data_IF_602730045704
#
_entry.id   IF_602730045704
#
_cell.length_a   1.000
_cell.length_b   1.000
_cell.length_c   1.000
_cell.angle_alpha   90.00
_cell.angle_beta   90.00
_cell.angle_gamma   90.00
#
_symmetry.space_group_name_H-M   'P 1'
#
loop_
_entity.id
_entity.type
_entity.pdbx_description
1 polymer ?
#
# COMPACT_ATOMS: atom_id res chain seq x y z
N UNK A 1 -22.53 7.37 8.94
CA UNK A 1 -22.95 7.14 7.96
C UNK A 1 -23.41 7.71 6.57
N UNK A 2 -23.99 8.59 6.92
CA UNK A 2 -24.86 9.56 5.75
C UNK A 2 -24.04 10.29 4.66
N UNK A 3 -22.85 11.38 5.93
CA UNK A 3 -21.86 11.93 5.64
C UNK A 3 -20.55 11.12 4.39
N UNK A 4 -20.30 9.87 5.01
CA UNK A 4 -19.82 8.97 4.23
C UNK A 4 -20.00 8.77 3.17
N UNK A 5 -20.91 8.01 3.05
CA UNK A 5 -21.45 7.80 1.62
C UNK A 5 -21.59 9.33 0.85
N UNK A 6 -22.31 10.45 1.31
CA UNK A 6 -21.92 11.81 0.38
C UNK A 6 -20.80 12.37 0.28
N UNK A 7 -19.50 12.26 0.95
CA UNK A 7 -18.30 12.52 0.70
C UNK A 7 -17.97 11.63 -0.92
N UNK A 8 -18.10 9.94 -0.62
CA UNK A 8 -18.18 9.25 -1.66
C UNK A 8 -18.64 9.70 -3.20
N UNK A 9 -19.82 10.10 -2.80
CA UNK A 9 -20.35 10.35 -3.90
C UNK A 9 -20.04 11.78 -4.53
N UNK A 10 -19.70 12.59 -3.53
CA UNK A 10 -18.80 14.20 -4.11
C UNK A 10 -18.08 13.93 -4.54
N UNK A 11 -16.97 13.21 -4.12
CA UNK A 11 -15.61 13.01 -4.69
C UNK A 11 -15.92 12.01 -6.05
N UNK A 12 -16.61 11.01 -6.42
CA UNK A 12 -16.53 10.39 -7.82
C UNK A 12 -17.36 11.18 -8.34
N UNK A 13 -18.15 12.47 -8.11
CA UNK A 13 -18.44 13.61 -9.06
C UNK A 13 -17.52 14.58 -9.36
N UNK A 14 -16.82 14.98 -8.60
CA UNK A 14 -15.81 16.04 -8.66
C UNK A 14 -14.14 15.61 -9.03
N UNK A 15 -13.46 14.56 -8.82
CA UNK A 15 -12.51 13.81 -9.05
C UNK A 15 -11.70 13.94 -9.97
N UNK A 16 -12.29 14.18 -11.17
CA UNK A 16 -11.42 15.14 -12.38
C UNK A 16 -11.02 16.39 -12.72
N UNK A 17 -12.03 17.31 -11.37
CA UNK A 17 -11.79 18.84 -11.39
C UNK A 17 -10.69 18.83 -10.11
N UNK A 18 -10.99 18.34 -8.77
CA UNK A 18 -10.15 18.56 -7.50
C UNK A 18 -9.07 17.75 -7.96
N UNK A 19 -8.55 16.62 -8.38
CA UNK A 19 -7.32 16.17 -8.56
C UNK A 19 -6.54 17.34 -9.71
N UNK A 20 -6.97 18.46 -10.58
CA UNK A 20 -6.28 19.42 -11.26
C UNK A 20 -5.51 20.52 -9.94
N UNK A 21 -6.06 20.21 -8.69
CA UNK A 21 -5.75 21.64 -7.90
C UNK A 21 -5.08 20.96 -6.62
N UNK A 22 -4.80 19.26 -7.17
CA UNK A 22 -3.77 18.56 -5.86
C UNK A 22 -4.44 18.26 -4.74
N UNK A 23 -5.55 18.17 -4.87
CA UNK A 23 -6.49 17.43 -3.74
C UNK A 23 -7.03 15.90 -4.21
N UNK A 24 -6.17 15.19 -3.44
CA UNK A 24 -6.25 13.67 -3.56
C UNK A 24 -7.48 12.80 -3.14
N UNK A 25 -7.86 11.98 -2.70
CA UNK A 25 -8.58 11.29 -2.28
C UNK A 25 -8.55 11.30 -0.89
N UNK A 26 -7.36 11.04 -0.39
CA UNK A 26 -7.24 10.75 0.97
C UNK A 26 -6.95 12.06 1.76
N UNK A 27 -6.32 12.91 1.34
CA UNK A 27 -6.58 14.48 1.67
C UNK A 27 -7.87 14.85 2.34
N UNK A 28 -9.26 14.88 1.13
CA UNK A 28 -9.98 15.12 1.14
C UNK A 28 -11.25 13.90 2.59
N UNK A 29 -11.10 12.42 2.28
CA UNK A 29 -11.25 11.52 3.24
C UNK A 29 -10.79 11.28 4.64
N UNK A 30 -9.40 11.51 4.98
CA UNK A 30 -8.93 12.04 6.17
C UNK A 30 -8.90 13.60 7.14
N UNK A 31 -9.58 14.18 6.68
CA UNK A 31 -9.91 15.72 6.74
C UNK A 31 -11.68 15.52 7.26
N UNK A 32 -11.98 15.01 6.15
CA UNK A 32 -13.73 14.49 6.78
C UNK A 32 -13.77 13.69 7.73
N UNK A 33 -12.71 12.38 7.70
CA UNK A 33 -13.07 11.63 8.95
C UNK A 33 -12.75 12.35 10.24
N UNK A 34 -11.71 13.15 10.25
CA UNK A 34 -11.63 13.59 11.25
C UNK A 34 -12.26 14.54 11.79
N UNK A 35 -12.81 15.76 10.98
CA UNK A 35 -14.40 16.64 11.40
C UNK A 35 -15.31 15.79 11.88
N UNK A 36 -15.73 14.46 11.23
CA UNK A 36 -16.68 13.95 11.89
C UNK A 36 -16.65 12.87 13.22
N UNK A 37 -15.11 13.08 13.72
CA UNK A 37 -14.36 12.32 15.37
C UNK A 37 -14.40 13.82 16.19
N UNK A 38 -14.19 15.02 15.77
CA UNK A 38 -14.13 15.68 16.33
C UNK A 38 -15.63 16.77 16.99
N UNK A 39 -16.94 16.82 15.66
CA UNK A 39 -18.09 17.55 15.83
C UNK A 39 -18.77 17.05 16.15
N UNK A 40 -18.87 15.55 16.31
CA UNK A 40 -19.66 14.50 16.10
C UNK A 40 -19.70 14.09 17.90
N UNK A 41 -18.57 14.00 18.50
CA UNK A 41 -18.12 13.90 19.83
C UNK A 41 -17.70 12.16 19.82
N UNK A 42 -17.87 11.78 18.29
CA UNK A 42 -17.80 10.24 17.80
C UNK A 42 -16.77 9.41 18.47
N UNK A 43 -15.91 9.44 19.78
CA UNK A 43 -15.42 8.31 20.07
C UNK A 43 -16.01 6.76 19.56
N UNK A 44 -17.16 7.13 20.22
CA UNK A 44 -18.17 5.90 19.55
C UNK A 44 -18.73 6.31 18.11
N UNK A 45 -17.76 6.03 17.05
CA UNK A 45 -18.38 6.16 15.43
C UNK A 45 -19.02 4.67 15.63
N UNK A 46 -19.23 3.73 16.32
CA UNK A 46 -19.72 2.36 16.45
C UNK A 46 -19.31 1.22 16.22
N UNK A 47 -18.20 1.75 15.51
CA UNK A 47 -17.04 0.76 14.84
C UNK A 47 -16.57 -0.08 16.10
N UNK A 48 -17.33 -1.35 16.06
CA UNK A 48 -16.51 -2.48 17.22
C UNK A 48 -15.11 -2.26 16.33
N UNK A 49 -13.94 -2.47 17.13
CA UNK A 49 -12.69 -2.37 16.88
C UNK A 49 -12.05 -3.80 15.00
N UNK A 50 -13.32 -5.03 15.75
CA UNK A 50 -13.25 -5.84 14.70
C UNK A 50 -13.88 -5.23 13.39
N UNK A 51 -14.93 -4.30 13.23
CA UNK A 51 -15.72 -4.23 12.05
C UNK A 51 -14.79 -3.37 10.84
N UNK A 52 -13.58 -2.40 12.03
CA UNK A 52 -12.39 -1.36 11.66
C UNK A 52 -11.60 -2.39 10.84
N UNK A 53 -10.93 -3.78 11.52
CA UNK A 53 -10.33 -4.43 11.43
C UNK A 53 -10.58 -5.28 9.88
N UNK A 54 -11.97 -5.75 9.80
CA UNK A 54 -12.69 -6.10 8.46
C UNK A 54 -11.84 -5.21 7.35
N UNK A 55 -13.03 -4.00 7.83
CA UNK A 55 -12.61 -3.31 6.24
C UNK A 55 -11.26 -3.52 6.09
N UNK A 56 -9.92 -3.23 6.96
CA UNK A 56 -8.94 -2.89 6.66
C UNK A 56 -8.32 -4.24 5.78
N UNK A 57 -8.62 -5.34 6.45
CA UNK A 57 -7.96 -6.44 6.17
C UNK A 57 -8.91 -6.74 4.57
N UNK A 58 -10.00 -6.31 4.12
CA UNK A 58 -10.88 -6.94 2.83
C UNK A 58 -10.03 -5.78 2.11
N UNK A 59 -9.93 -4.42 2.74
CA UNK A 59 -9.50 -3.49 1.56
C UNK A 59 -7.93 -4.05 1.44
N UNK A 60 -7.21 -4.47 2.27
CA UNK A 60 -5.82 -4.53 1.50
C UNK A 60 -5.77 -5.75 1.00
N UNK A 61 -6.11 -7.09 1.04
CA UNK A 61 -6.32 -7.99 0.20
C UNK A 61 -6.83 -7.54 -1.32
N UNK A 62 -8.15 -6.66 -1.51
CA UNK A 62 -8.16 -6.04 -2.87
C UNK A 62 -7.29 -5.48 -3.64
N UNK A 63 -6.94 -4.45 -2.60
CA UNK A 63 -5.74 -3.82 -3.27
C UNK A 63 -4.12 -4.69 -3.71
N UNK A 64 -3.94 -5.45 -2.66
CA UNK A 64 -2.76 -6.55 -3.02
C UNK A 64 -3.19 -7.46 -4.17
N UNK A 65 -4.44 -8.16 -4.48
CA UNK A 65 -4.71 -8.85 -5.78
C UNK A 65 -4.76 -8.16 -6.88
N UNK A 66 -5.28 -6.66 -6.96
CA UNK A 66 -5.62 -5.70 -7.64
C UNK A 66 -4.39 -5.74 -8.52
N UNK A 67 -3.17 -5.35 -7.31
CA UNK A 67 -2.14 -4.81 -8.17
C UNK A 67 -1.15 -5.81 -8.53
N UNK A 68 -1.17 -6.73 -7.80
CA UNK A 68 -0.44 -7.96 -8.60
C UNK A 68 -0.55 -8.83 -10.04
N UNK A 69 -2.25 -8.54 -10.15
CA UNK A 69 -3.12 -8.84 -11.00
C UNK A 69 -2.62 -8.24 -12.17
N UNK A 70 -2.09 -6.64 -12.18
CA UNK A 70 -2.25 -5.82 -13.03
C UNK A 70 -0.47 -6.01 -13.60
N UNK A 71 0.40 -7.14 -13.31
CA UNK A 71 1.66 -7.09 -13.47
C UNK A 71 2.16 -7.96 -14.21
N UNK A 72 2.18 -7.76 -15.31
CA UNK A 72 2.89 -8.34 -17.07
C UNK A 72 4.37 -8.90 -16.25
N UNK A 73 4.20 -10.04 -16.41
CA UNK A 73 5.74 -10.97 -16.41
C UNK A 73 6.05 -10.93 -17.95
N UNK A 74 5.73 -10.71 -19.01
CA UNK A 74 6.26 -10.50 -19.78
C UNK A 74 7.23 -8.51 -20.26
N UNK A 75 6.39 -7.83 -19.70
CA UNK A 75 6.33 -6.48 -19.72
C UNK A 75 7.84 -6.06 -18.67
N UNK A 76 7.42 -7.02 -17.37
CA UNK A 76 8.42 -7.00 -15.98
C UNK A 76 9.93 -7.51 -16.43
N UNK A 77 9.83 -8.65 -17.36
CA UNK A 77 10.98 -8.73 -18.13
C UNK A 77 11.74 -8.09 -19.07
N UNK A 78 11.08 -7.02 -19.58
CA UNK A 78 11.51 -6.31 -20.43
C UNK A 78 12.62 -4.80 -19.84
N UNK A 79 12.04 -4.51 -18.52
CA UNK A 79 12.67 -3.45 -18.02
C UNK A 79 12.99 -4.34 -16.33
N UNK A 80 13.46 -5.36 -16.22
CA UNK A 80 13.86 -5.93 -15.26
C UNK A 80 14.92 -5.64 -14.35
N UNK A 81 15.92 -4.72 -15.35
CA UNK A 81 17.06 -4.25 -14.93
C UNK A 81 16.73 -3.05 -13.97
N UNK A 82 15.62 -2.43 -14.43
CA UNK A 82 15.09 -0.91 -13.56
C UNK A 82 14.34 -1.64 -12.34
N UNK A 83 13.25 -2.40 -12.71
CA UNK A 83 12.43 -2.86 -12.11
C UNK A 83 13.14 -4.13 -10.50
N UNK A 84 13.60 -4.93 -11.01
CA UNK A 84 14.38 -5.68 -10.39
C UNK A 84 15.60 -5.06 -9.37
N UNK A 85 15.75 -4.11 -9.94
CA UNK A 85 16.63 -2.71 -8.96
C UNK A 85 15.97 -2.22 -7.94
N UNK A 86 15.16 -1.71 -8.04
CA UNK A 86 14.51 -0.62 -7.13
C UNK A 86 13.76 -2.10 -6.31
N UNK A 87 12.96 -2.77 -6.95
CA UNK A 87 12.31 -3.65 -5.53
C UNK A 87 13.22 -4.24 -5.06
N UNK A 88 14.46 -5.19 -5.34
CA UNK A 88 15.40 -6.18 -5.09
C UNK A 88 16.50 -4.89 -4.34
N UNK A 89 17.07 -3.67 -4.63
CA UNK A 89 18.21 -3.32 -3.92
C UNK A 89 17.27 -2.01 -3.16
N UNK A 90 16.56 -1.33 -3.73
CA UNK A 90 15.63 -0.02 -3.45
C UNK A 90 15.03 0.09 -2.13
N UNK A 91 14.19 -1.08 -2.72
CA UNK A 91 12.70 -1.83 -1.66
C UNK A 91 13.49 -2.04 0.20
N UNK A 92 14.57 -3.23 -0.36
CA UNK A 92 15.52 -3.27 0.94
C UNK A 92 15.72 -2.38 1.77
N UNK A 93 16.86 -1.61 0.63
CA UNK A 93 17.79 -0.01 1.66
C UNK A 93 16.96 0.79 1.80
N UNK A 94 15.77 1.05 1.26
CA UNK A 94 14.68 1.89 2.41
C UNK A 94 14.35 1.30 3.61
N UNK A 95 14.07 -0.01 3.62
CA UNK A 95 13.62 -0.88 4.95
C UNK A 95 14.78 -0.52 6.30
N UNK A 96 15.86 -0.69 5.55
CA UNK A 96 17.43 -1.05 6.56
C UNK A 96 17.54 0.30 7.02
N UNK A 97 17.62 1.50 5.91
CA UNK A 97 17.76 3.06 6.55
C UNK A 97 16.85 3.34 7.04
N UNK A 98 15.25 3.07 7.25
CA UNK A 98 13.92 3.52 7.79
C UNK A 98 14.05 2.50 9.48
N UNK A 99 14.36 1.56 9.17
CA UNK A 99 14.99 0.90 10.84
C UNK A 99 16.06 1.40 11.05
N UNK A 100 17.04 1.53 10.67
CA UNK A 100 17.68 2.38 11.57
C UNK A 100 18.05 3.91 11.63
N UNK A 101 16.95 4.39 11.01
CA UNK A 101 16.48 5.95 11.95
C UNK A 101 15.73 6.24 12.52
N UNK A 102 14.88 4.94 12.72
CA UNK A 102 13.67 4.53 13.79
C UNK A 102 14.66 4.32 14.99
N UNK A 103 15.31 3.47 14.78
CA UNK A 103 16.86 3.13 16.12
C UNK A 103 17.49 4.28 16.90
N UNK A 104 18.23 5.33 15.26
CA UNK A 104 18.68 6.20 16.05
C UNK A 104 18.14 7.56 16.57
N UNK A 105 16.90 8.17 15.75
CA UNK A 105 16.07 9.26 16.13
C UNK A 105 15.11 8.96 16.60
N UNK A 106 14.49 7.65 16.93
CA UNK A 106 13.32 7.47 18.18
C UNK A 106 13.74 6.75 19.33
N UNK A 107 14.84 6.18 18.93
CA UNK A 107 15.32 5.18 20.35
C UNK A 107 14.40 4.10 20.47
N UNK A 108 13.80 3.27 19.50
CA UNK A 108 12.99 2.28 18.91
C UNK A 108 14.08 0.79 19.20
N UNK A 109 13.48 -0.25 20.19
CA UNK A 109 14.11 -1.80 19.70
C UNK A 109 14.15 -1.66 18.72
N UNK A 110 14.94 -2.80 18.26
CA UNK A 110 14.94 -3.52 17.24
C UNK A 110 13.73 -4.08 16.20
N UNK A 111 13.18 -4.45 17.12
CA UNK A 111 11.88 -4.81 16.06
C UNK A 111 10.71 -3.90 15.97
N UNK A 112 9.95 -3.17 17.22
CA UNK A 112 9.45 -2.17 16.42
C UNK A 112 10.13 -1.30 15.52
N UNK A 113 11.71 -0.70 15.74
CA UNK A 113 12.13 -0.23 14.27
C UNK A 113 11.92 -0.66 13.64
N UNK A 114 11.97 -2.51 13.10
CA UNK A 114 11.78 -2.95 12.28
C UNK A 114 10.21 -2.91 11.41
N UNK A 115 9.44 -2.80 12.38
CA UNK A 115 7.83 -2.51 12.02
C UNK A 115 7.85 -1.36 11.33
N UNK A 116 8.67 0.43 11.96
CA UNK A 116 7.97 1.21 11.38
C UNK A 116 8.78 1.18 10.31
N UNK A 117 10.13 1.12 9.54
CA UNK A 117 10.88 1.08 8.75
C UNK A 117 10.18 0.11 7.80
N UNK A 118 9.66 -0.87 7.74
CA UNK A 118 8.98 -1.85 7.11
C UNK A 118 7.79 -1.49 6.42
N UNK A 119 6.76 -0.49 7.25
CA UNK A 119 5.61 -0.37 7.07
C UNK A 119 5.56 1.19 6.46
N UNK A 120 6.45 1.79 6.58
CA UNK A 120 7.04 3.52 5.88
C UNK A 120 7.80 2.81 4.82
N UNK A 121 8.23 1.54 4.33
CA UNK A 121 8.85 1.40 3.00
C UNK A 121 8.05 1.70 1.35
N UNK A 122 6.90 0.93 1.71
CA UNK A 122 5.78 0.67 0.51
C UNK A 122 5.63 2.60 -0.08
N UNK A 123 5.13 2.20 -1.21
CA UNK A 123 4.71 3.69 -2.18
C UNK A 123 2.91 3.51 -2.28
N UNK A 124 2.56 4.76 -2.51
CA UNK A 124 1.14 4.04 -2.88
C UNK A 124 1.02 4.71 -3.89
N UNK A 125 0.52 3.96 -5.34
CA UNK A 125 0.17 4.80 -6.84
C UNK A 125 -1.13 5.56 -6.78
N UNK A 126 -1.99 5.59 -5.71
CA UNK A 126 -3.01 6.20 -5.80
C UNK A 126 -2.92 7.24 -5.63
N UNK A 127 -2.07 7.69 -4.08
CA UNK A 127 -1.51 9.33 -4.16
C UNK A 127 -0.43 9.88 -5.56
N UNK A 128 0.40 8.85 -6.30
CA UNK A 128 0.55 9.09 -7.68
C UNK A 128 -0.09 9.33 -8.37
N UNK A 129 -1.80 8.78 -8.89
CA UNK A 129 -2.00 9.23 -10.21
C UNK A 129 -2.26 9.99 -10.70
N UNK A 130 -1.96 11.59 -10.12
CA UNK A 130 -1.74 12.65 -11.06
C UNK A 130 -0.53 12.73 -11.92
N UNK A 131 0.23 12.42 -11.25
CA UNK A 131 1.69 12.17 -11.74
C UNK A 131 2.30 11.09 -12.91
N UNK A 132 1.11 10.06 -12.54
CA UNK A 132 1.20 8.87 -13.53
C UNK A 132 0.77 8.95 -14.83
N UNK A 133 -0.67 9.79 -14.25
CA UNK A 133 -1.49 9.96 -15.78
C UNK A 133 -1.08 11.09 -16.62
N UNK A 134 -0.14 11.59 -16.39
CA UNK A 134 0.26 13.48 -16.97
C UNK A 134 1.17 12.65 -18.08
N UNK A 135 0.91 13.31 -19.12
CA UNK A 135 1.36 13.07 -20.49
C UNK A 135 3.04 13.90 -20.69
N UNK A 136 3.04 14.49 -19.09
CA UNK A 136 4.26 15.67 -19.49
C UNK A 136 5.36 14.71 -18.83
N UNK A 137 5.18 13.51 -17.73
CA UNK A 137 5.91 12.84 -17.39
C UNK A 137 6.58 11.37 -18.34
N UNK A 138 7.93 11.65 -18.47
CA UNK A 138 7.95 10.33 -19.59
C UNK A 138 7.46 9.05 -18.93
N UNK A 139 6.97 7.82 -19.86
CA UNK A 139 6.50 7.01 -19.87
C UNK A 139 7.38 5.70 -19.39
N UNK A 140 8.68 6.13 -19.57
CA UNK A 140 9.59 5.04 -18.34
C UNK A 140 9.68 5.63 -17.05
N UNK A 141 9.44 6.43 -16.80
CA UNK A 141 9.71 7.11 -15.44
C UNK A 141 7.96 6.76 -14.97
N UNK A 142 6.93 6.76 -15.37
CA UNK A 142 5.79 6.31 -15.20
C UNK A 142 4.99 5.17 -14.84
N UNK A 143 6.13 4.41 -15.65
CA UNK A 143 6.15 2.72 -15.74
C UNK A 143 6.63 2.29 -14.50
N UNK A 144 7.80 3.15 -14.28
CA UNK A 144 8.78 2.99 -13.20
C UNK A 144 7.93 2.67 -11.57
N UNK A 145 7.38 4.08 -11.91
CA UNK A 145 6.23 4.69 -10.58
C UNK A 145 5.62 3.05 -10.29
N UNK A 146 4.49 2.58 -10.98
CA UNK A 146 3.74 2.29 -11.33
C UNK A 146 3.73 1.09 -10.67
N UNK A 147 5.04 0.40 -11.16
CA UNK A 147 5.38 -1.17 -11.51
C UNK A 147 5.93 -1.42 -9.86
N UNK A 148 6.77 -0.47 -9.27
CA UNK A 148 7.37 0.00 -7.90
C UNK A 148 6.08 0.02 -7.08
N UNK A 149 5.37 0.72 -6.96
CA UNK A 149 4.34 1.00 -6.11
C UNK A 149 2.83 -0.14 -6.35
N UNK A 150 2.74 -1.28 -7.48
CA UNK A 150 2.27 -2.04 -7.50
C UNK A 150 2.58 -3.53 -6.95
N UNK A 151 3.88 -3.02 -6.65
CA UNK A 151 4.59 -5.04 -6.33
C UNK A 151 5.12 -4.54 -4.59
N UNK A 152 5.32 -3.41 -3.91
CA UNK A 152 5.96 -3.03 -2.55
C UNK A 152 5.44 -3.32 -2.15
N UNK A 153 3.87 -3.10 -1.70
CA UNK A 153 2.76 -3.52 -0.56
C UNK A 153 3.38 -5.08 -0.27
N UNK A 154 3.04 -5.95 -1.32
CA UNK A 154 2.87 -7.34 -1.42
C UNK A 154 4.36 -7.49 -0.76
N UNK A 155 5.53 -7.59 -1.05
CA UNK A 155 6.86 -7.56 -1.38
C UNK A 155 7.25 -7.17 0.35
N UNK A 156 6.79 -6.34 0.91
CA UNK A 156 7.17 -5.27 2.26
C UNK A 156 6.14 -6.18 3.01
N UNK A 157 4.87 -6.70 3.10
CA UNK A 157 3.71 -7.16 4.02
C UNK A 157 4.43 -8.68 4.79
N UNK A 158 5.51 -9.56 4.25
CA UNK A 158 6.17 -10.61 5.13
C UNK A 158 6.93 -9.88 6.00
N UNK A 159 7.65 -9.00 5.97
CA UNK A 159 8.42 -8.01 7.08
C UNK A 159 7.63 -7.74 7.70
N UNK A 160 6.66 -6.86 7.31
CA UNK A 160 5.42 -6.03 8.57
C UNK A 160 5.28 -6.83 9.52
N UNK A 161 4.63 -8.41 8.90
CA UNK A 161 3.95 -9.29 10.24
C UNK A 161 5.22 -9.99 10.64
N UNK A 162 6.79 -10.02 10.32
CA UNK A 162 7.71 -10.70 10.82
C UNK A 162 8.00 -9.74 12.23
N UNK A 163 7.85 -8.64 11.91
CA UNK A 163 8.30 -7.11 13.06
C UNK A 163 7.28 -6.94 13.84
N UNK A 164 5.71 -7.46 13.31
CA UNK A 164 4.83 -7.19 14.40
C UNK A 164 4.67 -8.90 15.39
N UNK A 165 5.52 -10.30 14.60
CA UNK A 165 5.26 -11.05 15.51
C UNK A 165 6.86 -11.30 16.52
N UNK A 166 8.16 -10.67 16.46
CA UNK A 166 8.76 -10.23 17.24
C UNK A 166 8.74 -9.31 18.25
N UNK A 167 8.21 -7.85 17.73
CA UNK A 167 7.69 -7.04 18.67
C UNK A 167 6.99 -7.83 20.03
N UNK A 168 5.88 -8.47 19.80
CA UNK A 168 4.71 -9.32 20.58
C UNK A 168 5.56 -10.07 21.02
N UNK A 169 6.63 -10.95 20.87
CA UNK A 169 7.35 -11.61 21.68
C UNK A 169 8.72 -11.14 22.66
N UNK A 170 8.88 -9.81 21.90
CA UNK A 170 9.83 -8.86 23.55
C UNK A 170 8.89 -8.65 24.67
N UNK A 171 7.61 -7.94 23.79
CA UNK A 171 6.66 -7.61 24.74
C UNK A 171 6.11 -8.35 25.56
N UNK A 172 6.10 -9.83 25.34
CA UNK A 172 5.91 -10.80 26.16
C UNK A 172 4.18 -11.45 26.04
N UNK A 173 3.94 -11.00 24.77
CA UNK A 173 2.49 -10.66 24.54
C UNK A 173 2.10 -12.53 24.02
N UNK A 174 1.17 -12.98 25.15
CA UNK A 174 0.87 -14.36 25.08
C UNK A 174 0.16 -14.89 23.86
N UNK A 175 0.11 -15.56 23.14
CA UNK A 175 -0.78 -16.68 22.06
C UNK A 175 0.09 -16.15 20.91
N UNK A 176 0.83 -15.34 20.60
CA UNK A 176 1.32 -14.77 19.15
C UNK A 176 2.66 -15.46 18.86
N UNK A 177 2.59 -16.05 17.60
CA UNK A 177 3.85 -16.46 17.27
C UNK A 177 5.23 -16.08 16.98
N UNK A 178 6.17 -16.84 17.27
CA UNK A 178 7.79 -16.07 16.99
C UNK A 178 7.70 -15.81 15.69
N UNK A 179 8.72 -14.77 15.35
CA UNK A 179 9.23 -14.99 13.82
C UNK A 179 9.42 -16.17 12.96
N UNK A 180 9.91 -16.84 13.81
CA UNK A 180 9.91 -18.58 13.03
C UNK A 180 8.78 -18.74 12.52
N UNK A 181 7.63 -18.89 13.13
CA UNK A 181 6.11 -19.38 12.80
C UNK A 181 5.71 -18.40 11.72
N UNK A 182 5.60 -17.14 11.93
CA UNK A 182 5.41 -16.02 11.26
C UNK A 182 6.28 -16.54 9.68
N UNK A 183 7.38 -16.64 9.70
CA UNK A 183 7.92 -17.06 8.31
C UNK A 183 7.21 -18.52 7.80
N UNK A 184 6.68 -19.41 8.55
CA UNK A 184 6.30 -20.56 8.24
C UNK A 184 5.17 -19.91 7.57
N UNK A 185 4.45 -19.35 7.72
CA UNK A 185 2.84 -18.93 8.03
C UNK A 185 3.00 -18.20 6.53
N UNK A 186 4.26 -16.92 6.12
CA UNK A 186 4.34 -16.96 4.76
C UNK A 186 4.77 -17.60 3.37
N UNK A 187 5.27 -18.68 3.75
CA UNK A 187 5.84 -19.98 3.29
C UNK A 187 4.98 -20.54 2.70
N UNK A 188 3.65 -20.99 3.22
CA UNK A 188 2.34 -21.92 3.42
C UNK A 188 1.27 -20.54 2.96
N UNK A 189 1.36 -19.38 2.95
CA UNK A 189 0.46 -18.30 1.98
C UNK A 189 0.51 -18.16 0.43
N UNK A 190 2.11 -18.14 0.52
CA UNK A 190 2.99 -18.26 -0.78
C UNK A 190 2.37 -19.58 -1.69
N UNK A 191 2.16 -20.99 -1.44
CA UNK A 191 1.73 -21.96 -2.15
C UNK A 191 0.22 -22.01 -2.21
N UNK A 192 -0.39 -21.70 -1.33
CA UNK A 192 -2.00 -21.54 -1.05
C UNK A 192 -2.12 -20.73 -2.03
N UNK A 193 -1.61 -19.23 -2.26
CA UNK A 193 -2.26 -18.03 -2.82
C UNK A 193 -1.73 -18.59 -4.59
N UNK A 194 -0.37 -19.43 -4.79
CA UNK A 194 -0.09 -19.90 -6.00
C UNK A 194 -0.84 -20.83 -7.01
N UNK A 195 -1.42 -21.50 -5.58
CA UNK A 195 -2.86 -22.87 -6.42
C UNK A 195 -4.04 -22.48 -6.58
N UNK A 196 -4.14 -21.32 -5.79
CA UNK A 196 -5.62 -20.42 -5.51
C UNK A 196 -5.88 -19.95 -6.99
N UNK A 197 -4.91 -19.16 -7.24
CA UNK A 197 -4.77 -18.18 -8.41
C UNK A 197 -4.48 -19.10 -9.64
N UNK A 198 -3.79 -20.02 -9.33
CA UNK A 198 -3.79 -21.03 -10.86
C UNK A 198 -5.05 -21.44 -11.24
N UNK A 199 -5.51 -22.30 -10.45
CA UNK A 199 -7.13 -23.17 -10.12
C UNK A 199 -7.89 -21.87 -10.58
N UNK A 200 -7.89 -20.49 -9.97
CA UNK A 200 -9.23 -19.55 -10.02
C UNK A 200 -8.87 -19.26 -11.79
N UNK A 201 -7.78 -18.85 -12.38
CA UNK A 201 -7.53 -18.60 -13.24
C UNK A 201 -7.80 -19.83 -14.59
N UNK A 202 -7.47 -20.83 -14.22
CA UNK A 202 -7.91 -22.20 -15.18
C UNK A 202 -9.53 -22.32 -15.17
N UNK A 203 -10.44 -22.30 -13.98
CA UNK A 203 -11.44 -22.00 -13.69
C UNK A 203 -12.60 -21.47 -14.43
N UNK A 204 -12.19 -19.87 -14.42
CA UNK A 204 -12.72 -19.05 -14.69
C UNK A 204 -12.67 -18.99 -16.71
N UNK A 205 -11.40 -19.48 -16.86
CA UNK A 205 -10.92 -19.76 -18.39
C UNK A 205 -11.53 -20.55 -18.97
N UNK A 206 -11.78 -21.74 -17.94
CA UNK A 206 -12.68 -23.03 -18.84
C UNK A 206 -14.08 -22.98 -18.24
N UNK A 207 -14.37 -21.90 -17.76
CA UNK A 207 -16.16 -21.79 -17.59
C UNK A 207 -16.18 -20.96 -19.04
N UNK A 208 -15.76 -20.00 -19.35
CA UNK A 208 -16.04 -19.04 -20.30
C UNK A 208 -16.06 -19.89 -21.67
N UNK A 209 -14.82 -20.31 -22.22
CA UNK A 209 -14.67 -21.84 -22.98
C UNK A 209 -16.34 -22.81 -23.04
N UNK A 210 -16.73 -22.87 -22.47
CA UNK A 210 -17.61 -23.76 -22.36
C UNK A 210 -19.61 -23.04 -21.96
N UNK A 211 -19.40 -21.97 -22.27
CA UNK A 211 -20.07 -20.45 -22.13
C UNK A 211 -21.27 -20.89 -20.70
N UNK A 212 -20.14 -21.50 -19.79
CA UNK A 212 -20.80 -21.25 -18.13
C UNK A 212 -20.78 -19.79 -17.47
N UNK A 213 -19.43 -18.99 -18.09
CA UNK A 213 -19.72 -18.01 -16.98
C UNK A 213 -20.35 -16.83 -18.22
N UNK A 214 -20.74 -15.93 -17.39
CA UNK A 214 -21.39 -15.00 -18.24
C UNK A 214 -20.93 -13.41 -17.68
N UNK A 215 -20.47 -12.83 -19.18
CA UNK A 215 -19.35 -11.55 -18.75
C UNK A 215 -19.75 -10.44 -18.20
N UNK A 216 -20.52 -10.92 -17.02
CA UNK A 216 -21.30 -9.20 -16.60
C UNK A 216 -20.99 -10.30 -14.98
N UNK A 217 -20.24 -11.37 -14.65
CA UNK A 217 -20.04 -12.40 -13.81
C UNK A 217 -18.63 -12.30 -13.51
N UNK A 218 -17.38 -12.31 -14.40
CA UNK A 218 -16.52 -11.91 -14.76
C UNK A 218 -15.76 -11.48 -13.07
N UNK A 219 -16.19 -10.26 -13.57
CA UNK A 219 -15.40 -9.40 -12.67
C UNK A 219 -15.84 -9.82 -10.35
N UNK A 220 -16.92 -10.08 -10.64
CA UNK A 220 -17.67 -10.95 -9.12
C UNK A 220 -16.86 -12.08 -8.73
N UNK A 221 -16.89 -12.64 -10.03
CA UNK A 221 -15.79 -14.29 -9.43
C UNK A 221 -14.73 -13.80 -9.19
N UNK A 222 -13.64 -12.57 -9.95
CA UNK A 222 -12.53 -12.40 -9.27
C UNK A 222 -12.07 -11.63 -7.98
N UNK A 223 -13.30 -10.81 -7.62
CA UNK A 223 -13.65 -10.51 -6.49
C UNK A 223 -13.57 -11.23 -5.25
N UNK A 224 -14.44 -12.11 -5.94
CA UNK A 224 -14.81 -13.53 -4.69
C UNK A 224 -13.84 -14.30 -4.30
N UNK A 225 -12.72 -13.89 -5.62
CA UNK A 225 -11.03 -15.77 -5.80
C UNK A 225 -10.20 -14.51 -5.25
N UNK A 226 -10.25 -13.09 -4.42
CA UNK A 226 -8.91 -12.68 -3.92
C UNK A 226 -9.59 -12.92 -2.55
N UNK A 227 -10.43 -12.67 -2.11
CA UNK A 227 -11.19 -13.45 -0.49
C UNK A 227 -10.72 -14.55 -0.46
N UNK A 228 -10.99 -15.61 -1.50
CA UNK A 228 -10.88 -16.97 -1.30
C UNK A 228 -9.40 -17.89 -0.99
N UNK A 229 -8.74 -16.59 -1.59
CA UNK A 229 -7.18 -16.98 -1.37
C UNK A 229 -6.83 -16.62 0.02
N UNK A 230 -7.33 -15.56 0.59
CA UNK A 230 -6.72 -15.14 1.90
C UNK A 230 -7.58 -16.17 2.87
N UNK A 231 -8.63 -16.41 2.88
CA UNK A 231 -9.59 -17.31 3.79
C UNK A 231 -9.11 -18.73 3.91
N UNK A 232 -8.71 -19.55 2.74
CA UNK A 232 -8.37 -20.42 2.51
C UNK A 232 -6.44 -20.53 2.98
N UNK A 233 -6.13 -19.64 2.89
CA UNK A 233 -4.53 -19.71 3.60
C UNK A 233 -4.92 -19.40 5.13
N UNK A 234 -5.95 -18.80 5.38
CA UNK A 234 -6.14 -19.07 6.90
C UNK A 234 -6.37 -20.48 7.75
N UNK A 235 -7.37 -21.17 7.01
CA UNK A 235 -7.66 -22.49 7.19
C UNK A 235 -6.15 -23.09 6.90
N UNK A 236 -5.09 -23.00 6.81
CA UNK A 236 -4.16 -23.98 6.58
C UNK A 236 -2.84 -23.22 7.84
N UNK A 237 -2.99 -22.28 7.95
CA UNK A 237 -2.37 -21.43 9.01
C UNK A 237 -0.99 -21.18 8.12
N UNK A 238 -1.35 -20.50 7.31
CA UNK A 238 -0.89 -19.90 6.20
C UNK A 238 -1.31 -18.01 6.32
N UNK A 239 -0.56 -17.49 5.50
CA UNK A 239 -0.52 -15.61 5.50
C UNK A 239 -1.83 -15.09 4.83
N UNK A 240 -3.00 -14.96 4.65
CA UNK A 240 -4.00 -14.38 4.28
C UNK A 240 -3.64 -13.34 2.85
N UNK A 241 -2.88 -12.39 3.51
CA UNK A 241 -2.38 -11.36 2.32
C UNK A 241 -1.13 -11.64 1.96
N UNK A 242 -0.49 -12.52 2.15
CA UNK A 242 0.31 -13.07 1.32
C UNK A 242 0.20 -13.96 0.13
N UNK A 243 -0.90 -14.76 0.43
CA UNK A 243 -2.10 -15.25 -0.34
C UNK A 243 -2.45 -14.83 -1.56
N UNK A 244 -2.76 -13.60 -1.26
CA UNK A 244 -4.08 -12.81 -2.11
C UNK A 244 -3.22 -12.00 -3.25
N UNK A 245 -1.88 -11.83 -2.37
CA UNK A 245 -0.64 -10.84 -3.25
C UNK A 245 -0.45 -11.92 -4.69
N UNK A 246 0.19 -12.67 -4.12
CA UNK A 246 0.14 -14.01 -5.10
C UNK A 246 -0.60 -14.72 -6.05
N UNK A 247 -2.05 -14.71 -5.06
CA UNK A 247 -2.81 -15.71 -6.29
C UNK A 247 -3.33 -14.01 -7.16
N UNK A 248 -3.24 -12.86 -6.87
CA UNK A 248 -3.33 -12.19 -8.01
C UNK A 248 -2.09 -12.03 -8.71
N UNK A 249 -1.52 -12.11 -8.49
CA UNK A 249 0.02 -12.55 -9.46
C UNK A 249 0.41 -13.14 -10.14
N UNK A 250 0.01 -14.16 -9.54
CA UNK A 250 -0.20 -16.18 -10.71
C UNK A 250 -1.96 -15.74 -11.85
N UNK A 251 -2.94 -15.16 -11.25
CA UNK A 251 -4.19 -15.05 -11.85
C UNK A 251 -3.88 -14.21 -12.82
N UNK A 252 -3.02 -12.94 -12.93
CA UNK A 252 -2.72 -11.65 -13.72
C UNK A 252 -2.09 -12.35 -15.20
N UNK A 253 -1.39 -13.43 -14.48
CA UNK A 253 -0.62 -13.98 -15.80
C UNK A 253 -0.92 -15.37 -16.60
N UNK A 254 -1.86 -15.99 -15.86
CA UNK A 254 -2.30 -16.87 -16.79
C UNK A 254 -4.11 -17.01 -16.87
N UNK A 255 -4.84 -15.29 -16.31
CA UNK A 255 -5.57 -15.54 -17.15
C UNK A 255 -6.11 -14.92 -18.67
N UNK A 256 -5.30 -14.77 -19.14
CA UNK A 256 -5.01 -14.12 -20.56
C UNK A 256 -5.08 -12.88 -21.08
N UNK A 257 -6.13 -12.60 -22.02
CA UNK A 257 -6.42 -11.51 -22.63
C UNK A 257 -7.52 -10.50 -22.22
N UNK A 258 -8.52 -10.98 -21.62
CA UNK A 258 -9.16 -10.75 -21.06
C UNK A 258 -9.18 -9.92 -19.62
N UNK A 259 -8.13 -10.34 -18.99
CA UNK A 259 -7.58 -10.09 -17.87
C UNK A 259 -8.16 -8.36 -17.21
N UNK A 260 -7.82 -7.72 -17.62
CA UNK A 260 -7.48 -6.31 -17.36
C UNK A 260 -9.28 -6.03 -17.31
N UNK A 261 -10.48 -6.50 -17.77
CA UNK A 261 -11.94 -6.67 -17.73
C UNK A 261 -12.09 -7.18 -16.51
N UNK A 262 -11.55 -8.21 -16.36
CA UNK A 262 -11.80 -9.43 -15.20
C UNK A 262 -10.85 -8.66 -13.99
N UNK A 263 -10.43 -8.11 -13.64
CA UNK A 263 -9.76 -7.06 -12.28
C UNK A 263 -10.42 -5.80 -12.43
N UNK A 264 -11.09 -4.70 -13.13
CA UNK A 264 -11.45 -4.22 -13.07
C UNK A 264 -12.19 -3.96 -11.15
N UNK A 265 -12.76 -4.86 -11.12
CA UNK A 265 -14.17 -4.70 -10.47
C UNK A 265 -13.31 -4.85 -8.99
N UNK A 266 -12.19 -5.37 -9.03
CA UNK A 266 -11.25 -5.50 -7.96
C UNK A 266 -10.70 -4.56 -7.60
N UNK A 267 -10.29 -3.85 -8.55
CA UNK A 267 -9.72 -2.27 -8.42
C UNK A 267 -10.82 -1.62 -7.94
N UNK A 268 -11.82 -0.92 -8.94
CA UNK A 268 -12.45 -0.30 -8.08
C UNK A 268 -13.38 -0.64 -6.31
N UNK A 269 -13.45 -1.92 -6.23
CA UNK A 269 -14.06 -2.31 -4.72
C UNK A 269 -12.77 -1.65 -3.68
N UNK A 270 -11.82 -2.24 -4.16
CA UNK A 270 -10.43 -2.21 -3.66
C UNK A 270 -10.37 0.09 -3.65
N UNK A 271 -10.37 0.81 -4.57
CA UNK A 271 -10.75 2.18 -4.16
C UNK A 271 -11.92 2.89 -3.53
N UNK A 272 -12.91 2.02 -3.84
CA UNK A 272 -13.99 2.31 -2.64
C UNK A 272 -13.64 1.87 -0.91
N UNK A 273 -12.96 0.85 -0.80
CA UNK A 273 -12.85 0.28 0.64
C UNK A 273 -11.27 1.24 0.73
N UNK A 274 -10.75 1.61 -0.12
CA UNK A 274 -9.72 2.33 0.06
C UNK A 274 -9.82 3.97 0.83
N UNK A 275 -11.10 4.36 0.13
CA UNK A 275 -12.12 5.57 0.43
C UNK A 275 -12.28 5.63 1.99
N UNK A 276 -12.86 4.28 2.36
CA UNK A 276 -13.66 4.28 3.57
C UNK A 276 -12.24 4.11 4.61
N UNK A 277 -11.48 3.03 4.21
CA UNK A 277 -10.29 3.10 4.94
C UNK A 277 -9.51 4.76 5.21
N UNK A 278 -9.14 5.30 4.45
CA UNK A 278 -9.17 6.78 4.45
C UNK A 278 -9.90 7.26 5.33
N UNK A 279 -11.13 7.42 5.70
CA UNK A 279 -12.07 8.28 6.76
C UNK A 279 -11.85 8.07 7.72
N UNK A 280 -11.27 6.13 8.02
CA UNK A 280 -11.77 5.80 9.38
C UNK A 280 -10.36 6.28 10.02
N UNK A 281 -9.13 6.38 9.04
CA UNK A 281 -7.90 6.75 9.28
C UNK A 281 -7.89 8.22 9.78
N UNK A 282 -8.06 9.24 9.33
CA UNK A 282 -8.49 9.93 9.78
C UNK A 282 -9.54 10.73 10.49
N UNK A 283 -10.83 9.72 11.24
CA UNK A 283 -11.19 9.61 12.48
C UNK A 283 -10.39 9.38 13.29
N UNK A 284 -9.61 7.97 13.49
CA UNK A 284 -8.98 7.32 14.33
C UNK A 284 -7.27 7.82 14.84
N UNK A 285 -6.79 8.22 13.96
CA UNK A 285 -5.27 8.52 14.03
C UNK A 285 -4.85 9.56 14.05
N UNK A 286 -5.86 10.43 13.42
CA UNK A 286 -5.62 11.83 14.02
C UNK A 286 -5.44 12.60 15.15
N UNK A 287 -6.47 12.41 15.86
CA UNK A 287 -6.27 12.56 17.28
C UNK A 287 -5.22 12.10 17.75
N UNK A 288 -5.17 10.47 17.85
CA UNK A 288 -3.64 10.20 18.49
C UNK A 288 -2.61 10.84 17.60
N UNK A 289 -2.29 10.95 16.82
CA UNK A 289 -1.31 12.28 16.28
C UNK A 289 -0.91 13.29 16.69
N UNK A 290 -2.34 13.96 16.97
CA UNK A 290 -2.27 15.56 17.95
C UNK A 290 -1.88 15.50 19.42
N UNK A 291 -2.36 14.46 19.84
CA UNK A 291 -2.13 13.87 21.67
C UNK A 291 -0.16 13.59 21.67
N UNK A 292 0.25 12.91 20.46
CA UNK A 292 1.65 12.30 20.86
C UNK A 292 2.51 12.73 19.61
N UNK A 293 1.90 13.94 18.86
CA UNK A 293 3.83 14.46 18.33
C UNK A 293 4.42 15.00 18.71
N UNK A 294 5.85 14.51 18.79
CA UNK A 294 7.15 15.30 18.65
C UNK A 294 7.92 15.84 17.72
N UNK A 295 8.76 16.41 18.35
CA UNK A 295 10.02 17.09 17.25
C UNK A 295 10.75 15.66 16.83
N UNK A 296 11.13 14.66 17.18
CA UNK A 296 11.66 13.85 17.07
C UNK A 296 10.78 13.02 16.15
N UNK A 297 9.62 12.77 16.07
CA UNK A 297 8.47 11.92 14.75
C UNK A 297 8.69 12.33 14.09
N UNK A 298 8.26 13.93 14.13
CA UNK A 298 8.40 14.97 12.83
C UNK A 298 9.98 14.48 11.87
N UNK A 299 10.98 14.86 12.52
CA UNK A 299 12.20 14.63 12.72
C UNK A 299 12.08 13.34 11.33
N UNK A 300 11.62 12.16 12.38
CA UNK A 300 11.93 10.97 11.35
C UNK A 300 11.03 10.85 10.23
N UNK A 301 9.55 11.42 10.11
CA UNK A 301 8.94 11.53 8.95
C UNK A 301 9.76 12.46 7.68
N UNK A 302 10.35 13.46 8.28
CA UNK A 302 10.89 14.13 7.44
C UNK A 302 11.76 13.28 6.58
N UNK A 303 12.36 12.77 7.45
CA UNK A 303 13.65 11.84 7.33
C UNK A 303 13.70 11.26 5.95
N UNK A 304 12.30 9.85 6.43
CA UNK A 304 11.62 8.80 6.11
C UNK A 304 11.29 9.33 4.45
N UNK A 305 10.81 10.50 4.40
CA UNK A 305 10.28 10.81 3.19
C UNK A 305 11.19 11.54 2.29
N UNK A 306 11.99 11.85 2.95
CA UNK A 306 14.06 12.60 2.07
C UNK A 306 14.48 11.33 1.41
N UNK A 307 15.74 11.58 2.89
CA UNK A 307 16.99 10.35 3.06
C UNK A 307 16.58 9.17 2.97
N UNK A 308 15.86 8.93 3.17
CA UNK A 308 15.76 7.18 3.80
C UNK A 308 15.19 6.61 2.13
N UNK A 309 13.99 7.59 1.62
CA UNK A 309 13.44 7.00 0.48
C UNK A 309 14.47 7.90 -0.91
N UNK A 310 15.01 8.31 -0.83
CA UNK A 310 15.77 9.25 -2.17
C UNK A 310 17.08 8.69 -2.26
N UNK A 311 17.66 8.09 -1.41
CA UNK A 311 19.22 8.17 -1.35
C UNK A 311 18.94 6.01 -1.62
N UNK A 312 18.69 5.59 -1.19
CA UNK A 312 17.85 3.74 -1.79
C UNK A 312 17.53 3.87 -3.70
N UNK A 313 16.55 4.64 -4.01
CA UNK A 313 16.52 4.64 -4.96
C UNK A 313 17.24 5.60 -5.94
N UNK A 314 18.27 6.28 -5.58
CA UNK A 314 19.32 6.89 -6.27
C UNK A 314 20.65 6.45 -6.69
N UNK A 315 20.81 5.10 -5.65
CA UNK A 315 21.79 4.53 -5.57
C UNK A 315 21.08 2.99 -6.25
N UNK A 316 20.25 2.76 -6.38
CA UNK A 316 19.60 1.42 -6.88
C UNK A 316 19.45 1.96 -8.86
N UNK A 317 19.12 2.92 -9.35
CA UNK A 317 18.75 3.06 -10.54
C UNK A 317 20.45 3.94 -10.40
N UNK A 318 21.62 3.62 -10.52
CA UNK A 318 23.13 4.01 -10.60
C UNK A 318 23.28 3.14 -11.88
N UNK A 319 23.65 3.53 -12.95
CA UNK A 319 23.34 3.18 -14.19
C UNK A 319 22.65 2.32 -14.83
N UNK A 320 21.18 2.61 -14.91
CA UNK A 320 19.96 2.22 -15.35
C UNK A 320 19.52 3.21 -16.23
N UNK A 321 20.56 4.14 -16.97
CA UNK A 321 20.25 5.42 -17.84
C UNK A 321 19.47 6.48 -17.81
N UNK A 322 18.59 6.10 -16.61
CA UNK A 322 18.05 7.73 -15.90
C UNK A 322 19.09 9.30 -15.99
N UNK A 323 17.94 10.02 -16.29
CA UNK A 323 18.70 11.20 -16.15
C UNK A 323 19.10 11.42 -14.27
N UNK A 324 19.77 12.75 -14.19
CA UNK A 324 19.62 13.39 -12.41
C UNK A 324 17.92 13.58 -12.58
N UNK A 325 17.40 14.33 -12.80
CA UNK A 325 15.89 14.74 -12.48
C UNK A 325 15.08 13.51 -12.59
N UNK A 326 14.87 12.79 -13.52
CA UNK A 326 14.04 11.49 -13.62
C UNK A 326 14.46 10.78 -12.14
N UNK A 327 15.51 10.40 -12.05
CA UNK A 327 16.05 9.53 -10.60
C UNK A 327 15.56 10.67 -9.47
N UNK A 328 15.42 12.06 -9.26
CA UNK A 328 15.04 12.04 -8.39
C UNK A 328 13.81 12.66 -8.22
N UNK A 329 12.86 13.05 -9.17
CA UNK A 329 11.59 12.49 -9.22
C UNK A 329 11.32 11.38 -8.74
N UNK A 330 11.45 9.84 -9.38
CA UNK A 330 11.40 8.80 -8.33
C UNK A 330 11.60 8.46 -7.03
N UNK A 331 12.46 8.91 -6.77
CA UNK A 331 12.56 9.21 -5.64
C UNK A 331 12.21 10.04 -4.26
N UNK A 332 11.40 10.85 -5.03
CA UNK A 332 10.49 11.54 -4.19
C UNK A 332 9.27 11.29 -4.29
N UNK A 333 8.87 10.88 -5.34
CA UNK A 333 7.31 10.41 -5.41
C UNK A 333 7.07 9.12 -5.38
N UNK A 334 7.56 8.60 -3.81
CA UNK A 334 6.99 7.62 -3.24
C UNK A 334 6.26 7.91 -1.76
N UNK A 335 4.63 8.28 -2.50
CA UNK A 335 4.26 8.76 -1.26
C UNK A 335 3.78 7.76 -0.44
N UNK A 336 3.66 7.61 1.13
CA UNK A 336 3.24 6.28 2.16
C UNK A 336 1.69 6.54 1.99
N UNK A 337 1.25 5.04 1.88
CA UNK A 337 -0.20 5.57 1.27
C UNK A 337 -1.16 4.09 2.27
N UNK A 338 -1.79 3.94 2.00
CA UNK A 338 -3.14 2.89 2.37
C UNK A 338 -2.44 1.59 2.86
N UNK A 339 -1.32 1.30 2.59
CA UNK A 339 -0.78 -0.12 2.83
C UNK A 339 -0.47 0.15 4.28
N UNK A 340 0.16 1.73 4.38
CA UNK A 340 1.40 1.73 5.66
C UNK A 340 0.20 1.93 6.76
N UNK A 341 -0.84 2.62 6.33
CA UNK A 341 -2.15 2.99 7.55
C UNK A 341 -2.77 1.55 7.79
N UNK A 342 -2.83 0.15 6.95
CA UNK A 342 -3.46 -0.94 7.42
C UNK A 342 -2.67 -1.78 8.46
N UNK A 343 -1.29 -1.53 8.12
CA UNK A 343 0.08 -2.16 8.50
C UNK A 343 -0.45 -1.41 10.13
N UNK A 344 0.06 0.20 10.37
CA UNK A 344 -0.18 0.49 11.72
C UNK A 344 -1.76 0.02 12.37
N UNK A 345 -2.43 -0.27 11.69
CA UNK A 345 -3.95 -0.87 12.03
C UNK A 345 -3.66 -2.31 12.91
N UNK A 346 -2.80 -3.36 11.99
CA UNK A 346 -2.73 -4.55 12.21
C UNK A 346 -1.33 -4.34 13.27
N UNK A 347 -0.33 -3.51 13.68
CA UNK A 347 0.21 -3.33 14.72
C UNK A 347 -0.39 -3.11 15.84
N UNK A 348 -1.54 -2.09 16.01
CA UNK A 348 -2.37 -1.72 16.57
C UNK A 348 -3.04 -3.06 17.42
N UNK A 349 -3.81 -3.73 16.55
CA UNK A 349 -4.63 -5.05 16.77
C UNK A 349 -3.65 -6.22 17.52
N UNK A 350 -1.98 -6.19 17.22
CA UNK A 350 -1.30 -7.65 16.99
C UNK A 350 -0.73 -7.24 18.82
N UNK A 351 -0.33 -5.51 18.88
CA UNK A 351 0.30 -5.14 20.25
C UNK A 351 -0.60 -4.52 20.96
N UNK A 352 -1.21 -4.21 21.14
CA UNK A 352 -2.42 -3.78 21.72
C UNK A 352 -1.65 -2.03 22.31
N UNK A 353 -1.35 -1.93 23.27
CA UNK A 353 -1.08 -0.51 24.05
C UNK A 353 0.15 -0.43 23.57
N UNK A 354 0.85 -1.65 23.47
CA UNK A 354 2.73 -1.03 23.33
C UNK A 354 2.79 -1.20 21.62
N UNK A 355 2.00 -1.05 21.04
CA UNK A 355 1.83 -0.38 19.50
C UNK A 355 1.64 0.55 19.57
N UNK A 356 1.47 1.50 20.33
CA UNK A 356 0.88 2.65 20.05
C UNK A 356 1.63 3.87 19.76
N UNK A 357 2.98 3.63 19.66
CA UNK A 357 4.26 4.57 19.93
C UNK A 357 4.48 4.30 18.32
N UNK A 358 4.58 3.42 17.83
CA UNK A 358 5.03 2.91 16.07
C UNK A 358 3.60 3.34 15.56
N UNK A 359 1.89 2.98 15.97
CA UNK A 359 1.06 3.85 15.19
C UNK A 359 1.45 5.09 15.29
N UNK A 360 1.63 5.83 16.26
CA UNK A 360 1.67 7.33 15.90
C UNK A 360 2.69 7.66 15.13
N UNK A 361 4.07 7.33 14.89
CA UNK A 361 5.31 7.19 14.39
C UNK A 361 4.55 7.34 12.45
N UNK A 362 3.78 6.27 12.35
CA UNK A 362 3.68 5.80 11.28
C UNK A 362 2.70 6.59 10.21
N UNK A 363 1.33 6.81 11.30
CA UNK A 363 0.55 7.33 10.99
C UNK A 363 0.42 8.95 10.67
N UNK A 364 1.38 9.97 11.90
CA UNK A 364 2.24 11.11 11.48
C UNK A 364 3.16 10.88 10.25
N UNK A 365 3.63 10.30 9.65
CA UNK A 365 4.02 10.09 8.73
C UNK A 365 3.50 10.25 6.98
N UNK A 366 2.74 9.31 7.22
CA UNK A 366 1.59 9.24 6.30
C UNK A 366 0.82 10.44 5.89
N UNK A 367 0.53 11.17 7.10
CA UNK A 367 -0.40 12.47 7.04
C UNK A 367 0.69 13.72 6.27
N UNK A 368 1.70 13.67 6.51
CA UNK A 368 3.14 14.48 6.15
C UNK A 368 3.24 14.18 4.61
N UNK A 369 3.15 12.96 4.87
CA UNK A 369 3.52 12.42 3.13
C UNK A 369 2.23 12.79 2.33
N UNK A 370 0.73 12.28 2.43
CA UNK A 370 -0.29 12.82 2.24
C UNK A 370 -0.26 13.96 1.45
N UNK A 371 -0.27 14.99 2.70
CA UNK A 371 0.14 16.71 2.04
C UNK A 371 0.57 16.99 1.05
N UNK A 372 2.00 16.35 1.50
CA UNK A 372 3.95 17.15 0.62
C UNK A 372 3.87 16.16 -0.48
N UNK A 373 3.48 15.02 -0.95
CA UNK A 373 3.31 14.60 -2.05
C UNK A 373 2.49 15.04 -2.60
N UNK A 374 0.85 15.43 -2.24
CA UNK A 374 -0.57 15.50 -3.11
C UNK A 374 -0.04 17.63 -3.69
N UNK A 375 0.46 18.03 -2.63
CA UNK A 375 0.50 19.41 -3.25
C UNK A 375 1.53 19.89 -4.47
N UNK A 376 2.89 18.59 -4.09
CA UNK A 376 4.04 19.03 -5.00
C UNK A 376 4.31 17.81 -6.41
N UNK A 377 2.89 17.22 -6.49
CA UNK A 377 2.68 16.62 -7.37
C UNK A 377 2.82 16.95 -8.54
N UNK A 378 1.61 18.38 -8.76
CA UNK A 378 1.91 19.04 -10.33
C UNK A 378 2.74 19.99 -10.69
N UNK A 379 3.35 20.68 -9.53
CA UNK A 379 4.81 21.72 -9.92
C UNK A 379 5.68 20.81 -10.24
N UNK A 380 6.34 19.98 -9.74
CA UNK A 380 7.75 19.14 -10.42
C UNK A 380 6.92 18.13 -11.30
N UNK A 381 5.87 17.61 -11.54
CA UNK A 381 5.56 16.71 -13.41
C UNK A 381 5.59 18.11 -14.34
N UNK A 382 5.19 19.69 -14.02
CA UNK A 382 5.50 20.51 -15.31
C UNK A 382 6.74 20.86 -15.84
N UNK A 383 7.66 20.23 -14.55
CA UNK A 383 9.41 20.96 -15.22
C UNK A 383 9.83 20.10 -15.93
N UNK A 384 9.14 18.47 -16.07
CA UNK A 384 9.59 17.66 -17.40
C UNK A 384 10.12 18.32 -18.98
N UNK A 385 9.08 18.85 -19.06
CA UNK A 385 9.94 19.52 -20.31
C UNK A 385 10.72 20.50 -20.20
N UNK A 386 10.93 21.28 -19.48
CA UNK A 386 12.08 21.97 -19.07
C UNK A 386 13.22 21.64 -19.15
N UNK A 387 13.40 20.76 -18.34
CA UNK A 387 14.76 19.47 -17.95
C UNK A 387 15.36 18.52 -19.19
N UNK A 388 13.88 17.83 -19.87
CA UNK A 388 14.32 17.62 -20.92
C UNK A 388 14.95 18.20 -22.30
N UNK A 389 14.48 19.66 -22.45
CA UNK A 389 15.02 20.68 -23.71
C UNK A 389 16.34 20.67 -23.37
N UNK A 390 16.98 21.01 -21.93
CA UNK A 390 18.33 21.63 -21.55
C UNK A 390 19.23 20.35 -21.30
N UNK A 391 19.30 19.23 -21.05
CA UNK A 391 20.32 17.80 -21.28
C UNK A 391 19.75 17.36 -22.12
#
# INVERSE_FOLDING_TARGET
MCVALATIFAWCASAGRLGRTGLTAPIVFVAVGFVLAEVFDAPDLGAEPELVMLIAEVTLVWVLFGDASGVRWRAFRRDLGTYGRLLGIGLPLTVALGTGAAVVVLGLDPWPALLVGAALAPTDAALGAGVMSDPRVPDDVRRALNVESGLNDGIVTPVVLVAIAGTAVDEGIAGVGGPGLAVLSLLVGVAAGAVVGALGAWCTRRARELGWLRDELDGIAVLALALLAYALALLVDGNGFVAAFVAGLVFGNVAGDRREQEVTLVAQSGDLASMISWLVFGALAVPVVLERWSWTVLAYAALSLTLVRMLPVALSLLGAGFGRYPVAFIGWFGPRGLASVIFALLALEGLGDDGQEVVAVISLTVLVSVLVHGFSAGPLARRFPDVLRTG
#
